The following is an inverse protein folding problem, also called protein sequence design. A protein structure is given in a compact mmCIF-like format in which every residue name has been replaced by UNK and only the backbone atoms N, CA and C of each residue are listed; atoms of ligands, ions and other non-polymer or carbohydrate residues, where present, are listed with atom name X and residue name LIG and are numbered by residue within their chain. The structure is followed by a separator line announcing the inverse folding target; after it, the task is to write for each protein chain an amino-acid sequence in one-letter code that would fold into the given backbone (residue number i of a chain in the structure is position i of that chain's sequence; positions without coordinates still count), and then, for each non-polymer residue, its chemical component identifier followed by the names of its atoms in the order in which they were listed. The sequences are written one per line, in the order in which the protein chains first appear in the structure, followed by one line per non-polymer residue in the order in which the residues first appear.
data_IF_249436323456
#
_entry.id   IF_249436323456
#
_cell.length_a   1.000
_cell.length_b   1.000
_cell.length_c   1.000
_cell.angle_alpha   90.00
_cell.angle_beta   90.00
_cell.angle_gamma   90.00
#
_symmetry.space_group_name_H-M   'P 1'
#
loop_
_entity.id
_entity.type
_entity.pdbx_description
1 polymer ?
#
# COMPACT_ATOMS: atom_id res chain seq x y z
N UNK A 1 13.23 -35.15 10.94
CA UNK A 1 12.91 -33.68 11.98
C UNK A 1 13.74 -32.86 12.52
N UNK A 2 14.51 -33.66 13.22
CA UNK A 2 15.53 -32.90 14.35
C UNK A 2 16.48 -31.69 13.83
N UNK A 3 16.79 -31.97 12.52
CA UNK A 3 17.85 -31.50 11.26
C UNK A 3 17.09 -30.26 11.34
N UNK A 4 15.70 -30.31 11.06
CA UNK A 4 15.01 -28.55 10.77
C UNK A 4 14.96 -27.83 11.67
N UNK A 5 15.06 -27.98 13.01
CA UNK A 5 14.96 -27.42 14.27
C UNK A 5 16.39 -26.47 14.83
N UNK A 6 17.38 -26.65 13.80
CA UNK A 6 18.52 -26.27 14.05
C UNK A 6 19.03 -25.08 13.27
N UNK A 7 18.37 -24.38 12.43
CA UNK A 7 18.29 -23.26 11.31
C UNK A 7 17.99 -22.21 12.30
N UNK A 8 18.50 -22.15 13.41
CA UNK A 8 17.95 -20.60 14.41
C UNK A 8 18.68 -19.62 12.82
N UNK A 9 17.67 -18.75 12.71
CA UNK A 9 17.56 -17.52 11.64
C UNK A 9 18.63 -16.23 12.74
N UNK A 10 19.68 -16.79 12.94
CA UNK A 10 20.52 -15.94 13.61
C UNK A 10 20.94 -14.37 12.85
N UNK A 11 20.97 -14.52 11.19
CA UNK A 11 21.00 -13.12 11.50
C UNK A 11 19.95 -12.43 11.19
N UNK A 12 18.51 -12.86 11.06
CA UNK A 12 17.37 -11.85 11.64
C UNK A 12 17.61 -11.72 13.04
N UNK A 13 17.52 -12.28 14.36
CA UNK A 13 17.95 -12.08 15.28
C UNK A 13 19.11 -10.63 15.24
N UNK A 14 19.94 -10.83 15.00
CA UNK A 14 20.67 -9.79 14.89
C UNK A 14 20.38 -8.38 14.03
N UNK A 15 19.61 -8.61 13.28
CA UNK A 15 18.93 -7.09 12.62
C UNK A 15 17.48 -6.71 13.07
N UNK A 16 17.11 -7.63 13.84
CA UNK A 16 16.07 -7.07 14.51
C UNK A 16 16.33 -6.41 16.03
N UNK A 17 17.59 -6.49 16.47
CA UNK A 17 18.02 -5.26 17.38
C UNK A 17 18.00 -4.27 17.25
N UNK A 18 17.88 -3.89 16.16
CA UNK A 18 18.21 -2.45 14.99
C UNK A 18 16.81 -1.67 15.41
N UNK A 19 15.69 -2.23 15.11
CA UNK A 19 14.33 -1.91 14.75
C UNK A 19 14.30 -1.47 16.81
N UNK A 20 14.12 -2.26 17.42
CA UNK A 20 14.27 -2.62 18.43
C UNK A 20 14.94 -1.47 19.28
N UNK A 21 16.32 -1.45 18.74
CA UNK A 21 16.35 0.13 19.83
C UNK A 21 15.86 1.25 19.17
N UNK A 22 15.29 1.59 17.54
CA UNK A 22 14.84 2.48 17.37
C UNK A 22 13.91 2.86 17.74
N UNK A 23 12.88 1.75 18.24
CA UNK A 23 11.76 2.40 19.20
C UNK A 23 11.63 2.28 20.14
N UNK A 24 12.83 1.80 21.02
CA UNK A 24 12.89 2.20 22.46
C UNK A 24 13.61 4.08 22.63
N UNK A 25 14.70 3.98 21.76
CA UNK A 25 15.43 5.30 21.74
C UNK A 25 14.84 6.13 21.16
N UNK A 26 13.62 6.35 20.24
CA UNK A 26 12.89 6.93 19.42
C UNK A 26 11.98 7.95 20.62
N UNK A 27 11.78 6.85 21.39
CA UNK A 27 10.37 6.62 22.42
C UNK A 27 11.30 7.67 23.54
N UNK A 28 12.58 7.32 23.77
CA UNK A 28 13.33 8.40 24.95
C UNK A 28 13.82 9.63 24.58
N UNK A 29 13.58 9.91 23.18
CA UNK A 29 14.28 11.02 22.60
C UNK A 29 12.33 11.65 23.20
N UNK A 30 11.49 11.01 22.57
CA UNK A 30 9.94 11.83 22.77
C UNK A 30 9.92 12.58 24.36
N UNK A 31 10.10 11.67 25.02
CA UNK A 31 10.08 11.75 26.41
C UNK A 31 10.77 12.89 27.17
N UNK A 32 12.25 12.73 27.01
CA UNK A 32 13.10 14.08 27.16
C UNK A 32 12.86 15.38 26.09
N UNK A 33 12.17 15.22 25.18
CA UNK A 33 12.56 16.33 24.81
C UNK A 33 11.24 17.51 25.26
N UNK A 34 10.97 17.51 26.20
CA UNK A 34 10.31 18.74 26.92
C UNK A 34 10.94 18.81 28.40
N UNK A 35 11.91 19.46 28.14
CA UNK A 35 13.21 20.18 29.44
C UNK A 35 12.63 19.99 30.60
N UNK A 36 11.19 20.28 30.83
CA UNK A 36 10.76 20.47 32.42
C UNK A 36 10.30 19.78 33.07
N UNK A 37 10.34 18.52 32.30
CA UNK A 37 9.32 17.13 33.51
C UNK A 37 9.46 15.84 32.41
N UNK A 38 10.76 15.30 32.93
CA UNK A 38 10.22 13.55 32.73
C UNK A 38 9.66 12.74 33.73
N UNK A 39 8.56 12.53 33.04
CA UNK A 39 7.69 11.79 33.48
C UNK A 39 7.01 10.31 33.20
N UNK A 40 8.27 9.23 32.91
CA UNK A 40 8.27 8.16 32.59
C UNK A 40 6.79 7.11 33.19
N UNK A 41 5.71 7.05 32.31
CA UNK A 41 4.74 6.46 32.45
C UNK A 41 4.67 4.65 31.95
N UNK A 42 4.08 3.69 32.96
CA UNK A 42 4.39 2.12 32.16
C UNK A 42 3.21 2.80 30.89
N UNK A 43 2.15 3.41 30.62
CA UNK A 43 1.71 3.51 29.71
C UNK A 43 2.20 3.96 28.31
N UNK A 44 3.84 4.05 28.37
CA UNK A 44 4.50 5.12 27.48
C UNK A 44 5.28 3.86 26.55
N UNK A 45 5.75 3.17 27.42
CA UNK A 45 6.55 1.93 27.12
C UNK A 45 5.75 1.04 26.76
N UNK A 46 4.65 0.58 27.05
CA UNK A 46 3.99 -0.23 26.40
C UNK A 46 3.69 -0.02 25.06
N UNK A 47 3.95 0.57 24.09
CA UNK A 47 3.88 0.94 22.65
C UNK A 47 5.05 -0.16 21.64
N UNK A 48 5.99 0.76 23.10
CA UNK A 48 7.80 0.12 22.11
C UNK A 48 7.85 -1.23 22.46
N UNK A 49 7.65 -2.04 24.31
CA UNK A 49 7.28 -3.28 24.34
C UNK A 49 6.47 -4.11 23.61
N UNK A 50 5.44 -3.57 23.16
CA UNK A 50 4.98 -4.61 22.73
C UNK A 50 4.69 -5.03 21.03
N UNK A 51 5.32 -3.79 20.76
CA UNK A 51 5.94 -4.12 19.27
C UNK A 51 7.03 -4.89 19.18
N UNK A 52 8.26 -4.30 20.27
CA UNK A 52 9.50 -5.64 20.26
C UNK A 52 8.98 -6.72 20.11
N UNK A 53 7.93 -7.27 21.60
CA UNK A 53 7.46 -8.73 21.27
C UNK A 53 6.96 -9.54 20.44
N UNK A 54 6.12 -8.59 19.19
CA UNK A 54 5.86 -8.98 18.52
C UNK A 54 6.40 -9.33 17.30
N UNK A 55 8.15 -8.39 17.31
CA UNK A 55 8.69 -9.16 15.81
C UNK A 55 9.54 -10.33 16.50
N UNK A 56 10.12 -10.32 17.65
CA UNK A 56 10.34 -11.58 18.66
C UNK A 56 9.25 -12.57 18.34
N UNK A 57 8.47 -13.11 18.39
CA UNK A 57 7.36 -13.70 18.33
C UNK A 57 6.74 -14.36 17.34
N UNK A 58 7.29 -13.15 15.88
CA UNK A 58 7.10 -13.72 14.40
C UNK A 58 8.33 -14.29 13.91
N UNK A 59 9.78 -13.59 14.49
CA UNK A 59 10.69 -14.40 14.30
C UNK A 59 11.01 -15.57 14.81
N UNK A 60 10.17 -16.09 16.27
CA UNK A 60 10.06 -17.56 16.37
C UNK A 60 9.35 -18.35 15.81
N UNK A 61 8.29 -17.92 15.22
CA UNK A 61 7.06 -18.52 14.68
C UNK A 61 8.12 -18.76 12.99
N UNK A 62 8.47 -17.66 12.55
CA UNK A 62 9.26 -18.08 11.10
C UNK A 62 10.63 -18.91 11.45
N UNK A 63 11.25 -18.76 12.35
CA UNK A 63 12.80 -20.00 13.12
C UNK A 63 11.52 -21.24 12.85
N UNK A 64 10.69 -21.90 13.58
CA UNK A 64 9.98 -22.82 13.40
C UNK A 64 9.38 -23.53 12.05
N UNK A 65 8.43 -22.36 11.33
CA UNK A 65 7.88 -22.59 10.18
C UNK A 65 8.33 -22.69 8.90
N UNK A 66 9.17 -21.86 9.08
CA UNK A 66 9.80 -21.13 7.63
C UNK A 66 11.26 -21.17 7.69
N UNK A 67 11.96 -22.03 7.96
CA UNK A 67 13.74 -21.96 8.69
C UNK A 67 14.45 -21.31 7.13
N UNK A 68 14.06 -21.63 5.95
CA UNK A 68 14.51 -21.58 4.57
C UNK A 68 14.24 -20.09 4.14
N UNK A 69 13.19 -19.66 4.90
CA UNK A 69 12.81 -17.60 4.56
C UNK A 69 14.02 -16.88 4.35
N UNK A 70 14.03 -16.44 3.55
CA UNK A 70 14.66 -15.29 4.12
C UNK A 70 14.70 -14.02 5.03
N UNK A 71 16.13 -13.94 5.78
CA UNK A 71 16.25 -13.54 6.76
C UNK A 71 16.56 -11.90 6.94
N UNK A 72 16.39 -11.42 5.57
CA UNK A 72 16.88 -9.83 5.44
C UNK A 72 15.17 -8.96 5.53
N UNK A 73 14.28 -9.25 4.53
CA UNK A 73 13.49 -8.82 4.48
C UNK A 73 12.86 -8.04 5.33
N UNK A 74 12.36 -9.05 6.72
CA UNK A 74 11.41 -9.15 7.67
C UNK A 74 12.12 -7.62 8.51
N UNK A 75 13.48 -8.13 9.02
CA UNK A 75 14.29 -6.97 9.73
C UNK A 75 14.19 -5.34 9.21
N UNK A 76 14.36 -5.43 7.85
CA UNK A 76 13.94 -4.37 7.06
C UNK A 76 12.53 -3.73 6.89
N UNK A 77 11.63 -4.29 6.87
CA UNK A 77 10.41 -4.03 7.13
C UNK A 77 9.88 -3.65 8.48
N UNK A 78 10.42 -4.31 9.70
CA UNK A 78 10.36 -3.88 11.12
C UNK A 78 11.22 -2.57 11.12
N UNK A 79 12.09 -1.99 10.45
CA UNK A 79 12.91 -0.69 10.69
C UNK A 79 12.41 0.17 9.99
N UNK A 80 11.99 0.37 9.00
CA UNK A 80 11.06 0.98 8.25
C UNK A 80 9.69 1.14 9.57
N UNK A 81 8.96 0.17 10.32
CA UNK A 81 7.46 0.09 10.87
C UNK A 81 8.81 0.76 12.33
N UNK A 82 9.51 0.76 12.64
CA UNK A 82 9.85 1.20 13.90
C UNK A 82 10.08 2.73 13.79
N UNK A 83 10.42 3.34 12.76
CA UNK A 83 10.61 5.10 12.12
C UNK A 83 9.37 5.04 12.29
N UNK A 84 8.32 4.43 11.60
CA UNK A 84 7.03 5.22 11.83
C UNK A 84 6.13 5.04 12.68
N UNK A 85 6.31 4.15 13.32
CA UNK A 85 5.98 4.04 15.13
C UNK A 85 6.49 5.26 16.05
N UNK A 86 7.93 5.49 15.72
CA UNK A 86 8.36 6.68 16.42
C UNK A 86 8.41 8.14 15.84
N UNK A 87 7.93 8.09 14.62
CA UNK A 87 7.46 9.23 14.19
C UNK A 87 5.88 9.56 14.33
N UNK A 88 5.13 8.32 14.73
CA UNK A 88 3.53 8.51 15.26
C UNK A 88 3.64 9.01 16.75
N UNK A 89 4.52 8.45 17.61
CA UNK A 89 4.88 8.70 18.76
C UNK A 89 4.90 9.93 18.80
N UNK A 90 6.25 11.18 18.22
CA UNK A 90 6.66 12.54 17.96
C UNK A 90 5.11 13.09 17.93
N UNK A 91 4.38 12.94 16.61
CA UNK A 91 3.43 13.68 16.21
C UNK A 91 1.98 13.82 17.22
N UNK A 92 1.83 13.01 18.17
CA UNK A 92 0.54 12.67 18.90
C UNK A 92 0.27 13.71 19.63
N UNK A 93 1.60 14.19 20.85
CA UNK A 93 1.19 15.38 21.40
C UNK A 93 0.77 16.53 20.78
N UNK A 94 1.13 17.15 19.59
CA UNK A 94 1.06 18.29 19.03
C UNK A 94 -0.31 18.21 18.50
N UNK A 95 -0.76 16.62 17.63
CA UNK A 95 -1.79 16.22 17.75
C UNK A 95 -2.82 16.17 18.50
N UNK A 96 -3.04 15.80 19.55
CA UNK A 96 -3.85 15.69 20.46
C UNK A 96 -4.37 16.96 21.04
N UNK A 97 -3.15 18.39 20.67
CA UNK A 97 -3.93 19.17 21.68
C UNK A 97 -4.92 19.91 20.58
N UNK A 98 -5.09 19.49 18.96
CA UNK A 98 -5.70 20.05 18.30
C UNK A 98 -7.22 19.07 18.35
N UNK A 99 -6.92 17.63 18.53
CA UNK A 99 -8.18 16.73 18.40
C UNK A 99 -8.23 15.73 19.39
N UNK A 100 -8.84 15.62 20.40
CA UNK A 100 -8.58 14.97 21.41
C UNK A 100 -8.63 12.94 21.27
N UNK A 101 -9.38 12.66 19.83
CA UNK A 101 -9.21 11.46 18.68
C UNK A 101 -8.21 11.41 18.22
N UNK A 102 -7.11 11.78 18.70
CA UNK A 102 -5.75 11.41 18.53
C UNK A 102 -5.03 11.33 19.30
N UNK A 103 -5.00 11.56 20.32
CA UNK A 103 -4.69 10.72 21.70
C UNK A 103 -4.41 9.24 21.63
N UNK A 104 -4.95 8.56 20.80
CA UNK A 104 -4.94 7.19 20.78
C UNK A 104 -3.99 6.74 19.68
N UNK A 105 -3.09 7.81 18.57
CA UNK A 105 -2.70 7.13 17.70
C UNK A 105 -1.48 6.69 17.87
N UNK A 106 -0.37 6.92 18.69
CA UNK A 106 0.58 5.47 18.45
C UNK A 106 -0.12 4.01 18.89
N UNK A 107 -1.26 4.05 19.90
CA UNK A 107 -1.62 2.74 19.97
C UNK A 107 -2.55 2.27 18.73
N UNK A 108 -3.40 2.58 18.45
CA UNK A 108 -4.04 2.49 16.78
C UNK A 108 -2.72 1.95 16.01
N UNK A 109 -1.44 2.61 16.39
CA UNK A 109 -0.65 2.07 15.05
C UNK A 109 0.29 0.94 15.35
N UNK A 110 0.11 0.34 16.46
CA UNK A 110 0.64 -0.69 17.36
C UNK A 110 -0.36 -1.65 17.24
N UNK A 111 -1.84 -1.61 16.91
CA UNK A 111 -2.68 -2.73 16.36
C UNK A 111 -2.77 -2.45 15.26
N UNK A 112 -2.61 -1.80 14.77
CA UNK A 112 -2.56 -2.52 12.57
C UNK A 112 -1.21 -3.09 12.44
N UNK A 113 -0.01 -2.27 13.54
CA UNK A 113 1.60 -3.21 13.08
C UNK A 113 0.97 -5.40 13.62
N UNK A 114 0.00 -5.12 14.65
CA UNK A 114 -0.63 -6.08 15.11
C UNK A 114 -1.19 -7.15 14.10
N UNK A 115 -2.29 -5.89 13.49
CA UNK A 115 -3.15 -6.87 12.32
C UNK A 115 -2.52 -7.06 11.43
N UNK A 116 -1.32 -6.37 10.76
CA UNK A 116 -0.26 -6.35 9.31
C UNK A 116 0.84 -7.91 9.94
N UNK A 117 1.06 -8.00 10.89
CA UNK A 117 1.64 -9.09 11.04
C UNK A 117 1.22 -10.31 11.26
N UNK A 118 -0.67 -10.10 11.62
CA UNK A 118 -0.85 -11.28 11.41
C UNK A 118 -1.65 -12.08 10.50
N UNK A 119 -1.69 -10.93 8.81
CA UNK A 119 -1.66 -11.06 7.60
C UNK A 119 -0.46 -11.73 7.20
N UNK A 120 0.57 -11.22 7.78
CA UNK A 120 1.94 -12.25 7.21
C UNK A 120 2.03 -13.04 7.70
N UNK A 121 1.64 -13.74 8.71
CA UNK A 121 1.63 -15.04 9.02
C UNK A 121 0.36 -15.61 8.50
N UNK A 122 -0.59 -15.22 8.44
CA UNK A 122 -1.34 -16.11 7.46
C UNK A 122 -1.16 -16.40 6.10
N UNK A 123 0.02 -15.18 5.03
CA UNK A 123 -0.06 -15.28 4.27
C UNK A 123 1.03 -16.42 3.93
N UNK A 124 1.84 -16.39 4.84
CA UNK A 124 2.70 -17.53 5.24
C UNK A 124 2.23 -18.95 6.05
N UNK A 125 1.40 -19.12 6.11
CA UNK A 125 1.02 -20.77 6.76
C UNK A 125 0.76 -21.61 5.92
N UNK A 126 0.62 -22.61 5.98
CA UNK A 126 0.73 -24.02 5.08
C UNK A 126 -0.66 -24.08 4.34
N UNK A 127 -1.76 -23.26 4.15
CA UNK A 127 -3.16 -22.90 3.62
C UNK A 127 -2.78 -21.97 2.30
N UNK A 128 -2.05 -21.63 2.47
CA UNK A 128 -1.42 -20.50 1.37
C UNK A 128 -0.29 -20.84 0.46
N UNK A 129 0.47 -21.80 1.01
CA UNK A 129 1.22 -22.65 0.13
C UNK A 129 1.08 -23.07 -1.62
N UNK A 130 -0.07 -22.79 -2.40
CA UNK A 130 0.07 -23.01 -3.97
C UNK A 130 -0.66 -21.88 -3.73
N UNK A 131 0.19 -20.75 -4.98
CA UNK A 131 -0.53 -20.29 -5.60
C UNK A 131 -1.24 -20.57 -6.81
N UNK A 132 -1.44 -21.48 -7.11
CA UNK A 132 -2.18 -21.61 -8.40
C UNK A 132 -3.36 -21.52 -8.58
N UNK A 133 -4.18 -21.16 -7.23
CA UNK A 133 -5.62 -20.99 -7.05
C UNK A 133 -6.00 -19.37 -7.81
N UNK A 134 -4.82 -18.49 -7.30
CA UNK A 134 -4.47 -17.00 -7.84
C UNK A 134 -4.93 -17.38 -8.84
N UNK A 135 -3.90 -17.98 -9.86
CA UNK A 135 -4.09 -18.35 -10.64
C UNK A 135 -5.74 -18.50 -12.08
N UNK A 136 -5.98 -19.60 -11.41
CA UNK A 136 -7.30 -19.82 -11.91
C UNK A 136 -8.18 -19.10 -11.85
N UNK A 137 -8.44 -18.41 -10.39
CA UNK A 137 -9.73 -17.49 -10.84
C UNK A 137 -9.27 -15.97 -10.62
N UNK A 138 -8.35 -15.95 -11.95
CA UNK A 138 -8.04 -14.39 -12.24
C UNK A 138 -9.27 -13.24 -12.46
N UNK A 139 -10.01 -13.86 -12.94
CA UNK A 139 -11.38 -13.03 -13.23
C UNK A 139 -11.89 -12.81 -11.89
N UNK A 140 -12.53 -14.05 -11.35
CA UNK A 140 -12.69 -13.65 -9.88
C UNK A 140 -11.94 -12.38 -9.14
N UNK A 141 -10.79 -11.88 -9.51
CA UNK A 141 -10.31 -11.18 -8.23
C UNK A 141 -10.58 -9.92 -9.44
N UNK A 142 -10.73 -10.05 -10.60
CA UNK A 142 -10.66 -8.77 -11.33
C UNK A 142 -12.13 -7.86 -11.17
N UNK A 143 -13.43 -9.22 -11.03
CA UNK A 143 -14.33 -8.79 -10.95
C UNK A 143 -14.59 -8.27 -9.29
N UNK A 144 -13.79 -8.87 -8.05
CA UNK A 144 -14.22 -8.62 -6.84
C UNK A 144 -13.21 -6.98 -6.33
N UNK A 145 -12.12 -6.94 -7.28
CA UNK A 145 -11.57 -5.89 -7.39
C UNK A 145 -12.42 -4.47 -7.64
N UNK A 146 -13.05 -4.48 -8.78
CA UNK A 146 -14.25 -3.84 -9.06
C UNK A 146 -14.94 -3.68 -8.73
N UNK A 147 -16.18 -4.85 -8.04
CA UNK A 147 -17.24 -4.78 -7.21
C UNK A 147 -16.71 -3.78 -6.06
N UNK A 148 -15.70 -3.98 -5.51
CA UNK A 148 -14.85 -3.54 -3.91
C UNK A 148 -14.56 -1.85 -4.40
N UNK A 149 -14.53 -1.30 -5.88
CA UNK A 149 -14.59 0.42 -6.14
C UNK A 149 -15.67 0.50 -6.04
N UNK A 150 -16.94 -0.70 -6.66
CA UNK A 150 -18.17 0.41 -7.13
C UNK A 150 -19.17 -0.05 -5.89
N UNK A 151 -18.73 -0.82 -4.49
CA UNK A 151 -18.90 -0.79 -3.26
C UNK A 151 -18.71 0.87 -2.59
N UNK A 152 -17.36 1.59 -2.73
CA UNK A 152 -16.87 2.41 -2.17
C UNK A 152 -17.63 3.83 -2.59
N UNK A 153 -17.82 3.91 -4.40
CA UNK A 153 -18.51 5.04 -4.57
C UNK A 153 -20.24 4.71 -4.17
N UNK A 154 -20.48 3.85 -3.70
CA UNK A 154 -22.13 3.95 -3.61
C UNK A 154 -21.80 3.95 -1.61
N UNK A 155 -21.24 3.41 -0.81
CA UNK A 155 -21.17 3.21 0.42
C UNK A 155 -19.81 4.61 0.53
N UNK A 156 -19.17 4.58 0.49
CA UNK A 156 -17.96 4.87 0.95
C UNK A 156 -17.49 6.48 1.63
N UNK A 157 -17.06 7.17 2.27
CA UNK A 157 -17.30 8.10 3.33
C UNK A 157 -15.96 8.94 2.76
N UNK A 158 -16.19 9.90 2.67
CA UNK A 158 -14.69 10.91 3.03
C UNK A 158 -13.85 11.42 4.05
N UNK A 159 -12.81 12.17 4.20
CA UNK A 159 -12.81 13.18 5.52
C UNK A 159 -13.50 14.12 5.90
N UNK A 160 -13.66 14.48 7.05
CA UNK A 160 -14.88 15.33 7.96
C UNK A 160 -14.92 16.75 6.64
N UNK A 161 -13.50 17.03 6.31
CA UNK A 161 -13.14 18.26 5.73
C UNK A 161 -13.25 17.95 4.24
N UNK A 162 -13.91 17.04 3.51
CA UNK A 162 -13.88 16.75 2.17
C UNK A 162 -15.22 15.52 1.96
N UNK A 163 -16.30 16.08 2.64
CA UNK A 163 -17.68 15.16 2.73
C UNK A 163 -17.69 14.64 1.19
N UNK A 164 -17.59 15.21 -0.05
CA UNK A 164 -17.55 14.41 -1.18
C UNK A 164 -16.53 13.27 -1.51
N UNK A 165 -15.49 13.16 -1.03
CA UNK A 165 -14.74 12.57 -1.55
C UNK A 165 -15.47 10.77 -0.62
N UNK A 166 -15.07 10.15 -1.80
CA UNK A 166 -15.80 8.71 -1.14
C UNK A 166 -14.51 7.69 -1.25
N UNK A 167 -13.59 7.29 -0.58
CA UNK A 167 -12.94 6.44 -0.55
C UNK A 167 -12.35 5.50 0.64
N UNK A 168 -13.00 5.63 1.71
CA UNK A 168 -12.99 4.60 3.24
C UNK A 168 -13.97 4.50 3.40
N UNK A 169 -14.16 3.09 3.82
CA UNK A 169 -15.47 2.29 4.68
C UNK A 169 -15.08 2.97 6.28
N UNK A 170 -16.22 3.68 6.79
CA UNK A 170 -16.06 3.73 8.43
C UNK A 170 -16.86 3.37 8.99
N UNK A 171 -16.20 2.55 9.75
CA UNK A 171 -16.68 1.29 10.90
C UNK A 171 -16.44 2.07 12.04
N UNK A 172 -16.32 3.12 12.71
CA UNK A 172 -16.00 4.29 14.29
C UNK A 172 -14.69 3.72 14.59
N UNK A 173 -14.75 3.10 14.36
CA UNK A 173 -13.20 2.36 15.68
C UNK A 173 -12.06 2.21 14.30
N UNK A 174 -12.05 1.78 12.77
CA UNK A 174 -10.99 1.69 12.46
C UNK A 174 -12.29 2.37 10.74
N UNK A 175 -11.57 2.77 10.17
CA UNK A 175 -11.06 3.22 8.45
C UNK A 175 -10.28 1.96 8.06
N UNK A 176 -11.56 1.93 6.89
CA UNK A 176 -10.58 0.66 6.38
C UNK A 176 -10.83 1.45 4.39
N UNK A 177 -9.57 1.50 4.15
CA UNK A 177 -9.31 2.12 2.11
C UNK A 177 -9.69 0.92 1.52
N UNK A 178 -10.48 0.55 0.84
CA UNK A 178 -10.67 -0.78 -0.27
C UNK A 178 -9.81 -0.73 -1.09
N UNK A 179 -9.08 0.61 -1.64
CA UNK A 179 -8.02 0.81 -2.74
C UNK A 179 -6.78 0.13 -2.23
N UNK A 180 -6.41 -0.42 -1.08
CA UNK A 180 -5.25 -0.61 -0.88
C UNK A 180 -5.28 -2.52 -1.31
N UNK A 181 -6.56 -2.66 -0.61
CA UNK A 181 -6.58 -4.36 -1.08
C UNK A 181 -6.58 -4.39 -2.75
N UNK A 182 -7.51 -3.36 -3.31
CA UNK A 182 -7.58 -3.63 -4.51
C UNK A 182 -5.91 -3.44 -5.45
N UNK A 183 -5.47 -2.72 -4.79
CA UNK A 183 -3.71 -2.93 -5.71
C UNK A 183 -3.10 -4.13 -5.49
N UNK A 184 -3.38 -5.34 -4.40
CA UNK A 184 -3.22 -6.60 -4.67
C UNK A 184 -3.95 -7.33 -5.50
N UNK A 185 -4.93 -7.40 -5.16
CA UNK A 185 -6.32 -7.53 -6.19
C UNK A 185 -5.67 -7.68 -7.35
N UNK A 186 -5.70 -6.25 -8.17
CA UNK A 186 -5.28 -5.66 -9.39
C UNK A 186 -3.35 -6.86 -9.86
N UNK A 187 -2.61 -6.54 -8.93
CA UNK A 187 -1.42 -7.41 -9.02
C UNK A 187 -1.47 -8.81 -9.47
N UNK A 188 -2.63 -9.18 -8.40
CA UNK A 188 -2.65 -10.96 -8.71
C UNK A 188 -3.34 -11.13 -9.91
N UNK A 189 -4.28 -10.13 -10.67
CA UNK A 189 -4.95 -10.06 -12.08
C UNK A 189 -4.02 -9.87 -12.99
N UNK A 190 -3.08 -9.05 -12.59
CA UNK A 190 -2.18 -8.73 -13.83
C UNK A 190 -1.31 -10.07 -14.24
N UNK A 191 -0.74 -10.20 -13.35
CA UNK A 191 0.57 -11.57 -12.83
C UNK A 191 -0.12 -13.11 -13.93
N UNK A 192 -1.32 -12.84 -12.99
CA UNK A 192 -2.21 -14.10 -13.68
C UNK A 192 -2.30 -14.17 -15.44
N UNK A 193 -3.21 -13.22 -15.85
CA UNK A 193 -3.20 -12.94 -16.79
C UNK A 193 -2.28 -12.79 -17.85
N UNK A 194 -1.24 -12.16 -17.74
CA UNK A 194 0.33 -12.00 -18.54
C UNK A 194 0.76 -13.21 -18.23
N UNK A 195 0.81 -13.96 -17.39
CA UNK A 195 1.42 -15.61 -17.59
C UNK A 195 0.88 -16.02 -18.58
N UNK A 196 -0.32 -16.47 -17.96
CA UNK A 196 -0.92 -16.97 -19.10
C UNK A 196 -1.17 -16.62 -20.79
N UNK A 197 -1.16 -14.81 -21.04
CA UNK A 197 -1.03 -14.30 -22.07
C UNK A 197 0.27 -13.79 -22.93
N UNK A 198 1.25 -13.93 -22.01
CA UNK A 198 2.41 -12.99 -22.06
C UNK A 198 3.21 -13.45 -23.22
N UNK A 199 3.12 -14.62 -23.67
CA UNK A 199 4.08 -15.24 -25.12
C UNK A 199 3.51 -14.41 -26.16
N UNK A 200 1.79 -14.46 -26.14
CA UNK A 200 0.84 -14.01 -26.76
C UNK A 200 1.36 -12.52 -27.36
N UNK A 201 1.22 -12.03 -26.12
CA UNK A 201 1.33 -10.32 -26.21
C UNK A 201 3.10 -9.63 -27.10
N UNK A 202 3.35 -11.00 -26.57
CA UNK A 202 5.26 -10.47 -27.10
C UNK A 202 5.51 -11.04 -28.68
N UNK A 203 4.64 -12.27 -28.95
CA UNK A 203 5.26 -12.90 -30.00
C UNK A 203 4.20 -12.66 -31.30
N UNK A 204 2.89 -11.98 -31.07
CA UNK A 204 1.92 -11.83 -31.94
C UNK A 204 1.79 -10.40 -32.41
N UNK A 205 2.49 -10.12 -33.53
CA UNK A 205 2.18 -8.88 -34.14
C UNK A 205 1.09 -9.47 -35.18
N UNK A 206 -0.13 -8.28 -34.89
CA UNK A 206 -1.35 -7.93 -35.52
C UNK A 206 -0.31 -6.64 -36.51
N UNK A 207 -1.12 -6.77 -37.79
CA UNK A 207 -1.12 -6.18 -39.10
C UNK A 207 -1.79 -5.10 -38.88
N UNK A 208 -2.92 -4.26 -39.01
CA UNK A 208 -3.57 -2.89 -39.56
C UNK A 208 -3.00 -2.92 -40.71
N UNK A 209 -2.87 -3.35 -42.11
CA UNK A 209 -2.51 -2.69 -42.83
C UNK A 209 -0.86 -2.78 -43.14
N UNK A 210 -0.55 -1.86 -43.02
CA UNK A 210 1.82 -1.74 -43.28
C UNK A 210 1.70 -1.37 -41.74
N UNK A 211 0.74 -0.49 -40.92
CA UNK A 211 1.49 -0.47 -39.61
C UNK A 211 1.20 -1.87 -38.54
N UNK A 212 2.32 -2.18 -37.96
CA UNK A 212 2.42 -3.14 -36.93
C UNK A 212 1.99 -2.32 -35.50
N UNK A 213 0.22 -3.41 -35.55
CA UNK A 213 -0.58 -2.84 -34.18
C UNK A 213 -0.29 -3.77 -33.10
N UNK A 214 -0.63 -3.43 -32.10
CA UNK A 214 -0.38 -3.76 -30.52
C UNK A 214 -1.15 -5.48 -30.81
N UNK A 215 -1.22 -6.67 -30.10
CA UNK A 215 -2.58 -7.42 -29.91
C UNK A 215 -3.49 -6.70 -29.18
N UNK A 216 -4.33 -6.20 -29.50
CA UNK A 216 -5.80 -5.53 -29.24
C UNK A 216 -6.35 -6.77 -28.64
N UNK A 217 -6.86 -7.55 -29.05
CA UNK A 217 -7.63 -8.63 -28.79
C UNK A 217 -6.80 -9.09 -26.98
N UNK A 218 -5.98 -8.95 -26.79
CA UNK A 218 -4.99 -9.51 -25.67
C UNK A 218 -5.02 -8.51 -24.61
N UNK A 219 -4.66 -7.18 -25.17
CA UNK A 219 -4.62 -6.08 -23.98
C UNK A 219 -6.20 -5.57 -23.91
N UNK A 220 -7.25 -6.13 -24.62
CA UNK A 220 -8.66 -5.23 -24.54
C UNK A 220 -8.74 -5.77 -23.24
N UNK A 221 -9.37 -7.12 -22.08
CA UNK A 221 -9.33 -7.13 -21.08
C UNK A 221 -8.45 -6.29 -20.19
N UNK A 222 -6.82 -6.20 -20.18
CA UNK A 222 -6.22 -5.40 -19.26
C UNK A 222 -6.36 -3.88 -19.38
N UNK A 223 -6.70 -3.43 -20.49
CA UNK A 223 -7.48 -2.26 -21.06
C UNK A 223 -8.20 -1.71 -20.11
N UNK A 224 -9.54 -2.69 -20.31
CA UNK A 224 -10.82 -2.28 -19.61
C UNK A 224 -10.79 -2.17 -18.51
N UNK A 225 -10.32 -3.64 -17.48
CA UNK A 225 -10.01 -3.63 -15.99
C UNK A 225 -9.75 -2.30 -15.48
N UNK A 226 -8.14 -1.84 -16.38
CA UNK A 226 -7.83 -0.64 -16.14
C UNK A 226 -8.48 0.81 -15.95
N UNK A 227 -9.04 1.10 -17.13
CA UNK A 227 -9.91 1.87 -17.61
C UNK A 227 -11.03 1.96 -16.29
N UNK A 228 -11.85 0.68 -16.34
CA UNK A 228 -12.92 0.86 -15.09
C UNK A 228 -12.26 1.10 -14.02
N UNK A 229 -11.54 0.88 -13.01
CA UNK A 229 -10.37 1.46 -12.09
C UNK A 229 -10.22 2.24 -11.95
N UNK A 230 -9.68 3.02 -12.86
CA UNK A 230 -9.15 4.80 -13.25
C UNK A 230 -10.40 5.76 -13.35
N UNK A 231 -11.46 4.81 -13.83
CA UNK A 231 -12.97 6.03 -13.86
C UNK A 231 -13.38 5.98 -12.66
N UNK A 232 -13.41 4.74 -11.77
CA UNK A 232 -14.29 4.71 -10.63
C UNK A 232 -13.07 5.51 -9.67
N UNK A 233 -12.04 5.37 -9.73
CA UNK A 233 -11.16 6.49 -9.02
C UNK A 233 -11.67 7.51 -9.21
N UNK A 234 -11.31 7.93 -10.30
CA UNK A 234 -11.80 9.50 -10.83
C UNK A 234 -13.43 10.26 -9.83
N UNK A 235 -14.42 9.12 -9.98
CA UNK A 235 -15.54 9.13 -9.30
C UNK A 235 -15.22 9.76 -8.04
N UNK A 236 -14.76 8.86 -7.30
CA UNK A 236 -14.36 9.02 -5.97
C UNK A 236 -13.48 10.10 -5.61
N UNK A 237 -12.89 10.89 -6.69
CA UNK A 237 -12.28 12.15 -6.50
C UNK A 237 -10.62 11.68 -5.81
N UNK A 238 -10.09 10.57 -6.04
CA UNK A 238 -8.93 9.94 -5.53
C UNK A 238 -7.78 9.89 -6.76
N UNK A 239 -7.16 11.36 -6.93
CA UNK A 239 -6.33 10.81 -7.86
C UNK A 239 -4.64 10.26 -7.54
N UNK A 240 -4.72 10.20 -6.49
CA UNK A 240 -3.12 9.21 -6.35
C UNK A 240 -3.45 8.39 -6.42
N UNK A 241 -4.69 7.84 -5.58
CA UNK A 241 -5.26 6.25 -5.98
C UNK A 241 -4.81 5.71 -7.59
N UNK A 242 -5.45 6.80 -8.13
CA UNK A 242 -5.53 6.42 -10.13
C UNK A 242 -3.92 6.65 -10.86
N UNK A 243 -3.19 7.28 -10.32
CA UNK A 243 -1.71 7.61 -10.75
C UNK A 243 -1.04 6.41 -10.39
N UNK A 244 -1.27 5.73 -9.04
CA UNK A 244 -0.49 4.07 -8.50
C UNK A 244 -1.06 3.17 -9.15
N UNK A 245 -2.65 2.82 -9.34
CA UNK A 245 -3.10 2.27 -9.97
C UNK A 245 -2.56 2.34 -11.43
N UNK A 246 -2.06 3.14 -12.11
CA UNK A 246 -1.96 3.53 -13.51
C UNK A 246 -0.39 2.75 -13.45
N UNK A 247 0.08 3.49 -12.60
CA UNK A 247 2.01 2.93 -12.50
C UNK A 247 2.08 1.31 -12.05
N UNK A 248 1.35 0.90 -11.47
CA UNK A 248 1.36 -0.80 -11.41
C UNK A 248 1.00 -1.23 -12.53
N UNK A 249 -0.19 -0.82 -13.10
CA UNK A 249 -0.64 -1.53 -14.81
C UNK A 249 0.75 -1.29 -15.54
N UNK A 250 1.27 -0.21 -15.40
CA UNK A 250 2.70 -0.29 -16.22
C UNK A 250 3.96 -0.96 -16.16
N UNK A 251 4.12 -0.68 -14.96
CA UNK A 251 4.75 -1.56 -14.62
C UNK A 251 4.70 -3.04 -14.78
N UNK A 252 3.95 -3.29 -14.39
CA UNK A 252 3.28 -5.21 -15.07
C UNK A 252 3.41 -5.38 -16.18
N UNK A 253 3.07 -4.64 -17.56
CA UNK A 253 2.88 -4.84 -18.43
C UNK A 253 4.25 -4.68 -19.19
N UNK A 254 5.19 -3.88 -18.60
CA UNK A 254 6.32 -4.39 -19.13
C UNK A 254 7.45 -4.80 -18.95
N UNK A 255 7.40 -5.40 -17.10
CA UNK A 255 7.93 -6.20 -16.81
C UNK A 255 7.64 -7.79 -17.71
N UNK A 256 6.50 -8.13 -18.28
CA UNK A 256 5.65 -9.31 -18.93
C UNK A 256 5.97 -9.02 -20.05
N UNK A 257 6.08 -8.21 -20.85
CA UNK A 257 6.16 -8.04 -21.89
C UNK A 257 7.50 -7.62 -22.54
N UNK A 258 8.53 -7.22 -21.47
CA UNK A 258 9.61 -6.38 -21.97
C UNK A 258 10.08 -5.31 -23.05
N UNK A 259 8.58 -4.64 -23.34
CA UNK A 259 8.48 -4.19 -24.72
C UNK A 259 8.13 -2.56 -24.15
N UNK A 260 9.56 -1.65 -24.22
CA UNK A 260 9.67 -0.02 -23.93
C UNK A 260 8.82 0.55 -24.62
N UNK A 261 7.61 0.54 -25.83
CA UNK A 261 7.36 1.09 -26.50
C UNK A 261 5.48 1.15 -25.67
N UNK A 262 5.00 -0.09 -24.63
CA UNK A 262 3.53 -0.05 -24.07
C UNK A 262 4.16 1.18 -22.83
N UNK A 263 5.33 1.65 -22.28
CA UNK A 263 6.04 2.65 -21.35
C UNK A 263 5.51 4.11 -21.81
N UNK A 264 6.08 4.36 -23.27
CA UNK A 264 6.27 4.91 -23.53
C UNK A 264 4.51 5.72 -24.27
N UNK A 265 3.59 4.78 -24.83
CA UNK A 265 2.45 4.66 -25.19
C UNK A 265 1.82 4.91 -24.04
N UNK A 266 1.90 4.34 -22.92
CA UNK A 266 1.39 4.85 -21.32
C UNK A 266 1.32 6.28 -21.52
N UNK A 267 2.55 6.61 -21.02
CA UNK A 267 3.35 8.09 -20.69
C UNK A 267 2.40 8.67 -21.53
N UNK A 268 2.71 8.91 -22.56
CA UNK A 268 1.66 9.91 -24.21
C UNK A 268 0.23 9.83 -23.26
N UNK A 269 -0.44 8.56 -23.09
CA UNK A 269 -1.94 8.74 -22.87
C UNK A 269 -2.22 9.28 -21.11
N UNK A 270 -1.37 8.96 -20.69
CA UNK A 270 -1.03 9.53 -19.42
C UNK A 270 -0.96 11.29 -19.20
N UNK A 271 -0.17 11.36 -20.13
CA UNK A 271 -0.30 13.30 -20.10
C UNK A 271 -1.18 13.79 -21.12
N UNK A 272 -1.92 12.91 -22.00
CA UNK A 272 -3.12 13.36 -22.59
C UNK A 272 -4.17 13.35 -21.46
N UNK A 273 -4.47 12.32 -20.51
CA UNK A 273 -5.73 12.32 -19.74
C UNK A 273 -5.59 13.48 -18.75
N UNK A 274 -4.36 13.61 -18.16
CA UNK A 274 -3.60 14.88 -17.46
C UNK A 274 -4.23 16.11 -17.81
N UNK A 275 -3.78 16.42 -19.32
CA UNK A 275 -4.02 17.60 -19.84
C UNK A 275 -5.94 18.04 -20.28
N UNK A 276 -6.48 16.67 -20.65
CA UNK A 276 -7.66 17.05 -20.32
C UNK A 276 -8.57 17.48 -18.72
N UNK A 277 -8.15 16.70 -17.69
CA UNK A 277 -8.35 16.55 -16.44
C UNK A 277 -8.23 17.99 -15.95
N UNK A 278 -6.62 18.53 -16.26
CA UNK A 278 -6.33 20.00 -15.60
C UNK A 278 -7.11 20.81 -16.34
N UNK A 279 -7.86 21.03 -17.43
CA UNK A 279 -8.76 21.97 -18.24
C UNK A 279 -10.00 21.80 -17.91
N UNK A 280 -10.86 20.69 -16.96
CA UNK A 280 -11.83 20.60 -16.47
C UNK A 280 -12.49 21.45 -15.21
N UNK A 281 -13.45 21.80 -15.42
CA UNK A 281 -13.91 22.60 -14.27
C UNK A 281 -14.31 21.89 -12.84
N UNK A 282 -14.81 21.24 -13.51
CA UNK A 282 -14.89 20.05 -12.29
C UNK A 282 -14.26 19.56 -11.63
N UNK A 283 -12.49 19.71 -11.51
CA UNK A 283 -11.91 19.18 -10.77
C UNK A 283 -10.80 20.01 -10.60
N UNK A 284 -11.41 21.55 -10.21
CA UNK A 284 -10.75 22.41 -9.64
C UNK A 284 -9.99 22.50 -9.05
N UNK A 285 -9.71 21.41 -7.82
CA UNK A 285 -9.21 20.94 -6.70
C UNK A 285 -7.88 20.54 -7.61
N UNK A 286 -7.73 19.88 -8.51
CA UNK A 286 -6.36 19.54 -9.18
C UNK A 286 -5.63 21.14 -9.03
N UNK A 287 -5.76 21.96 -9.82
CA UNK A 287 -5.05 23.43 -10.13
C UNK A 287 -4.68 23.55 -8.39
N UNK A 288 -5.30 23.58 -7.42
CA UNK A 288 -5.46 23.76 -6.49
C UNK A 288 -4.31 23.41 -6.09
N UNK A 289 -4.16 22.10 -5.89
CA UNK A 289 -3.27 20.94 -5.25
C UNK A 289 -1.71 20.80 -5.87
N UNK A 290 -1.91 21.68 -7.56
CA UNK A 290 -0.44 21.83 -8.18
C UNK A 290 -0.32 23.39 -7.81
N UNK A 291 -1.17 24.32 -8.00
CA UNK A 291 -0.52 25.61 -7.17
C UNK A 291 0.16 25.15 -5.85
N UNK A 292 -0.38 25.00 -4.89
CA UNK A 292 0.08 24.26 -3.78
C UNK A 292 1.20 24.24 -3.60
N UNK A 293 1.00 22.39 -4.46
CA UNK A 293 2.74 22.07 -4.28
C UNK A 293 3.85 22.95 -5.18
N UNK A 294 3.57 24.13 -5.97
CA UNK A 294 4.47 24.76 -7.05
C UNK A 294 4.98 25.86 -5.90
N UNK A 295 3.72 26.36 -5.05
CA UNK A 295 4.40 27.48 -4.45
C UNK A 295 3.53 27.15 -3.41
N UNK A 296 3.87 26.76 -2.09
CA UNK A 296 3.08 26.52 -1.34
C UNK A 296 2.94 27.85 -0.10
N UNK A 297 3.76 28.46 0.18
CA UNK A 297 4.28 29.24 1.75
C UNK A 297 3.08 30.53 1.27
N UNK A 298 2.13 30.59 0.05
CA UNK A 298 0.71 31.60 0.07
C UNK A 298 -0.20 31.17 0.65
N UNK A 299 -0.04 29.56 1.03
CA UNK A 299 -1.79 28.61 1.66
C UNK A 299 -0.97 28.16 2.87
N UNK A 300 -0.04 28.61 3.61
CA UNK A 300 0.73 27.87 4.82
C UNK A 300 -0.66 28.13 6.37
N UNK A 301 -1.07 29.31 5.73
CA UNK A 301 -2.07 29.37 7.14
C UNK A 301 -3.63 28.75 6.63
N UNK A 302 -4.09 28.44 5.64
CA UNK A 302 -5.29 27.94 5.01
C UNK A 302 -5.81 26.69 5.06
N UNK A 303 -4.90 25.39 5.96
CA UNK A 303 -5.47 24.15 6.34
C UNK A 303 -4.94 23.87 7.46
#
# INVERSE_FOLDING_TARGET
MLSRMRALRWIEIQLLVVPSLISLLGLAMVLLAPLNAFSLTWRDLWTSIVFIALLFAVNIWLTISRPDADQVIFPVVAMLTALGLTMSQRLQPSLSSVNQAQNYLANKQVLWIGLGLLVLLLTLSPIFQSLAWLRRYKYTWAILGIALLAATVVAGRGPANAPDVKIYFDFGFFQFQPSELLKVILVIFLAAYLYDKGDLLVNKKFRLGPLPVPPIPYLAPLILILALTIVTLIIQRDLGGALLFFGIFVTMLYVASGQGWYVVASMIMFAAAAAVLFRSDQFGHIRDRVAVWLDPWPFANTT
#
